data_IF_838568383810
#
_entry.id   IF_838568383810
#
_cell.length_a   1.000
_cell.length_b   1.000
_cell.length_c   1.000
_cell.angle_alpha   90.00
_cell.angle_beta   90.00
_cell.angle_gamma   90.00
#
_symmetry.space_group_name_H-M   'P 1'
#
loop_
_entity.id
_entity.type
_entity.pdbx_description
1 polymer ?
#
# COMPACT_ATOMS: atom_id res chain seq x y z
N UNK A 1 -9.59 72.77 12.98
CA UNK A 1 -10.47 72.08 13.03
C UNK A 1 -11.25 71.86 11.55
N UNK A 2 -11.42 71.38 10.76
CA UNK A 2 -11.79 71.06 9.55
C UNK A 2 -11.33 69.97 8.81
N UNK A 3 -11.79 69.00 9.14
CA UNK A 3 -11.96 67.37 8.51
C UNK A 3 -11.36 67.28 6.84
N UNK A 4 -11.01 65.89 7.25
CA UNK A 4 -9.70 64.86 6.25
C UNK A 4 -11.39 64.32 5.49
N UNK A 5 -11.29 64.13 3.77
CA UNK A 5 -11.70 63.89 2.89
C UNK A 5 -11.09 63.42 1.74
N UNK A 6 -11.17 61.90 1.67
CA UNK A 6 -11.22 61.54 0.08
C UNK A 6 -10.46 61.67 -0.91
N UNK A 7 -9.10 60.64 -0.86
CA UNK A 7 -9.23 59.88 -2.34
C UNK A 7 -8.64 60.64 -3.90
N UNK A 8 -7.58 60.58 -3.80
CA UNK A 8 -6.63 60.74 -5.25
C UNK A 8 -5.74 59.38 -5.26
N UNK A 9 -6.20 58.28 -5.86
CA UNK A 9 -5.64 57.54 -6.64
C UNK A 9 -4.29 57.49 -6.84
N UNK A 10 -3.55 56.77 -6.80
CA UNK A 10 -2.11 56.15 -6.62
C UNK A 10 -2.49 54.59 -7.14
N UNK A 11 -2.05 54.98 -9.12
CA UNK A 11 -2.96 53.88 -9.75
C UNK A 11 -1.32 53.75 -10.26
N UNK A 12 -0.09 53.32 -10.07
CA UNK A 12 1.02 53.14 -10.07
C UNK A 12 1.61 51.52 -9.73
N UNK A 13 1.41 50.48 -11.16
CA UNK A 13 1.94 49.35 -11.04
C UNK A 13 2.24 48.13 -9.98
N UNK A 14 1.32 47.38 -9.50
CA UNK A 14 1.83 46.55 -8.80
C UNK A 14 2.04 45.32 -10.09
N UNK A 15 3.62 44.81 -10.25
CA UNK A 15 3.69 43.71 -11.21
C UNK A 15 2.98 42.13 -10.62
N UNK A 16 1.78 41.75 -11.43
CA UNK A 16 0.95 40.83 -11.23
C UNK A 16 2.05 39.82 -12.39
N UNK A 17 3.30 39.11 -11.38
CA UNK A 17 3.79 38.12 -12.02
C UNK A 17 4.74 37.26 -11.03
N UNK A 18 3.70 36.76 -9.93
CA UNK A 18 4.21 35.72 -9.17
C UNK A 18 2.98 34.68 -9.24
N UNK A 19 2.86 34.41 -10.16
CA UNK A 19 1.82 33.36 -10.45
C UNK A 19 2.86 32.00 -10.77
N UNK A 20 2.61 31.50 -9.33
CA UNK A 20 3.06 29.98 -8.43
C UNK A 20 3.38 29.09 -9.95
N UNK A 21 4.69 29.06 -9.59
CA UNK A 21 5.10 27.84 -10.48
C UNK A 21 4.69 26.51 -8.83
N UNK A 22 4.00 26.00 -9.09
CA UNK A 22 4.35 25.24 -7.49
C UNK A 22 4.44 23.95 -8.16
N UNK A 23 5.61 23.04 -8.58
CA UNK A 23 5.88 21.67 -9.07
C UNK A 23 4.60 20.91 -8.25
N UNK A 24 4.16 20.16 -9.43
CA UNK A 24 3.26 19.45 -9.35
C UNK A 24 3.90 17.98 -9.43
N UNK A 25 4.16 18.01 -7.85
CA UNK A 25 4.79 16.56 -7.39
C UNK A 25 3.54 15.45 -7.38
N UNK A 26 3.54 15.08 -8.81
CA UNK A 26 2.89 14.18 -9.26
C UNK A 26 3.06 12.99 -8.19
N UNK A 27 2.55 12.71 -6.93
CA UNK A 27 2.99 11.22 -6.42
C UNK A 27 2.65 10.13 -7.71
N UNK A 28 2.91 9.20 -7.92
CA UNK A 28 3.14 8.00 -8.60
C UNK A 28 1.84 7.38 -7.88
N UNK A 29 1.08 7.05 -7.94
CA UNK A 29 -0.02 5.92 -7.32
C UNK A 29 1.04 4.80 -7.29
N UNK A 30 1.82 3.99 -6.09
CA UNK A 30 2.54 3.03 -5.67
C UNK A 30 1.26 2.43 -5.65
N UNK A 31 1.53 1.28 -6.47
CA UNK A 31 0.45 0.07 -6.68
C UNK A 31 1.55 -1.20 -5.65
N UNK A 32 0.69 -1.50 -4.67
CA UNK A 32 0.80 -2.37 -3.94
C UNK A 32 1.59 -3.62 -4.87
N UNK A 33 2.41 -4.27 -4.00
CA UNK A 33 3.68 -5.38 -4.33
C UNK A 33 2.58 -6.63 -4.67
N UNK A 34 3.02 -7.51 -5.34
CA UNK A 34 2.77 -8.66 -5.83
C UNK A 34 2.72 -9.76 -4.56
N UNK A 35 2.27 -10.08 -4.46
CA UNK A 35 1.91 -11.23 -3.32
C UNK A 35 2.06 -12.78 -4.05
N UNK A 36 3.01 -13.92 -3.18
CA UNK A 36 2.49 -14.94 -4.05
C UNK A 36 2.03 -15.67 -2.80
N UNK A 37 1.01 -16.68 -2.46
CA UNK A 37 0.79 -17.41 -1.89
C UNK A 37 0.47 -18.59 -1.85
N UNK A 38 2.35 -19.34 -0.83
CA UNK A 38 1.75 -21.02 -0.95
C UNK A 38 1.07 -21.43 0.05
N UNK A 39 0.02 -22.73 -0.72
CA UNK A 39 -0.75 -22.98 0.68
C UNK A 39 -0.90 -24.60 0.33
N UNK A 40 -1.62 -25.31 1.11
CA UNK A 40 -1.70 -26.23 1.37
C UNK A 40 -3.29 -26.87 0.78
N UNK A 41 -3.04 -27.52 -0.62
CA UNK A 41 -4.95 -27.53 -1.74
C UNK A 41 -6.13 -28.28 -0.60
N UNK A 42 -5.76 -28.89 0.06
CA UNK A 42 -6.27 -29.21 1.10
C UNK A 42 -7.29 -28.22 2.06
N UNK A 43 -6.48 -27.39 2.86
CA UNK A 43 -6.71 -26.12 3.43
C UNK A 43 -7.82 -25.30 3.17
N UNK A 44 -9.13 -25.54 3.52
CA UNK A 44 -10.32 -24.66 3.02
C UNK A 44 -10.00 -23.14 3.22
N UNK A 45 -9.26 -22.78 4.56
CA UNK A 45 -9.64 -21.63 5.24
C UNK A 45 -8.35 -20.53 3.92
N UNK A 46 -7.52 -21.33 3.30
CA UNK A 46 -6.44 -20.63 2.93
C UNK A 46 -7.30 -19.87 1.61
N UNK A 47 -8.02 -20.30 1.23
CA UNK A 47 -9.10 -19.85 -0.12
C UNK A 47 -9.98 -18.78 -0.02
N UNK A 48 -10.17 -18.53 1.54
CA UNK A 48 -10.59 -17.19 1.97
C UNK A 48 -10.06 -16.20 2.19
N UNK A 49 -8.87 -16.67 2.66
CA UNK A 49 -8.18 -15.47 3.06
C UNK A 49 -7.09 -14.92 2.02
N UNK A 50 -6.85 -15.62 0.48
CA UNK A 50 -6.86 -15.08 -0.52
C UNK A 50 -7.76 -14.28 -1.42
N UNK A 51 -9.05 -14.60 -1.37
CA UNK A 51 -9.99 -13.74 -1.80
C UNK A 51 -10.41 -12.48 -0.83
N UNK A 52 -9.82 -12.56 1.15
CA UNK A 52 -9.94 -11.36 1.07
C UNK A 52 -8.92 -10.44 0.80
N UNK A 53 -7.78 -10.69 0.85
CA UNK A 53 -6.43 -10.13 0.40
C UNK A 53 -6.71 -9.49 -1.09
N UNK A 54 -7.24 -9.86 -1.94
CA UNK A 54 -7.62 -9.48 -2.70
C UNK A 54 -8.12 -8.89 -3.19
N UNK A 55 -9.52 -9.18 -2.28
CA UNK A 55 -10.68 -7.68 -1.96
C UNK A 55 -10.17 -6.35 -2.30
N UNK A 56 -9.20 -6.74 -0.84
CA UNK A 56 -8.23 -5.67 -0.06
C UNK A 56 -7.13 -4.65 -1.63
N UNK A 57 -7.18 -5.31 -2.90
CA UNK A 57 -6.24 -4.73 -3.65
C UNK A 57 -4.91 -5.24 -4.30
N UNK A 58 -4.61 -6.22 -3.20
CA UNK A 58 -3.03 -7.35 -3.90
C UNK A 58 -3.07 -7.90 -4.42
N UNK A 59 -2.52 -7.94 -5.34
CA UNK A 59 -2.49 -9.10 -6.55
C UNK A 59 -1.64 -10.12 -6.22
N UNK A 60 -2.80 -11.45 -6.36
CA UNK A 60 -2.16 -12.68 -5.82
C UNK A 60 -1.92 -13.62 -6.93
N UNK A 61 -0.79 -14.60 -6.51
CA UNK A 61 -0.13 -15.42 -7.79
C UNK A 61 -0.32 -16.80 -6.42
N UNK A 62 -1.36 -17.71 -6.52
CA UNK A 62 -1.50 -18.49 -5.55
C UNK A 62 -0.59 -19.96 -6.27
N UNK A 63 0.18 -20.54 -5.73
CA UNK A 63 0.71 -21.87 -5.27
C UNK A 63 0.24 -22.88 -4.45
N UNK A 64 -0.19 -24.14 -4.92
CA UNK A 64 -0.85 -25.17 -4.65
C UNK A 64 0.74 -25.83 -4.51
N UNK A 65 0.78 -26.59 -2.94
CA UNK A 65 1.67 -27.45 -2.42
C UNK A 65 1.10 -28.27 -1.85
N UNK A 66 1.31 -29.74 -1.72
CA UNK A 66 1.09 -30.88 -0.81
C UNK A 66 1.88 -30.91 0.50
N UNK A 67 3.54 -29.71 0.91
CA UNK A 67 4.19 -29.53 1.00
C UNK A 67 5.09 -28.45 1.41
N UNK A 68 4.45 -27.30 2.20
CA UNK A 68 4.69 -26.40 2.45
C UNK A 68 6.14 -26.05 3.39
N UNK A 69 6.69 -27.06 4.01
CA UNK A 69 7.46 -26.86 5.04
C UNK A 69 8.59 -26.39 4.78
N UNK A 70 9.21 -27.00 3.30
CA UNK A 70 10.69 -26.68 2.76
C UNK A 70 10.39 -25.13 2.66
N UNK A 71 9.37 -24.62 2.15
CA UNK A 71 9.30 -22.65 1.51
C UNK A 71 9.65 -22.32 2.68
N UNK A 72 8.73 -22.40 3.84
CA UNK A 72 9.26 -21.98 5.50
C UNK A 72 10.64 -21.89 6.15
N UNK A 73 10.83 -22.81 5.77
CA UNK A 73 12.84 -22.86 6.63
C UNK A 73 13.39 -22.18 5.27
N UNK A 74 12.99 -22.29 4.18
CA UNK A 74 14.31 -21.11 3.35
C UNK A 74 13.89 -19.92 3.95
N UNK A 75 12.33 -19.70 4.01
CA UNK A 75 11.82 -18.10 4.17
C UNK A 75 12.46 -17.91 5.91
N UNK A 76 12.95 -18.67 6.71
CA UNK A 76 13.53 -18.63 8.40
C UNK A 76 11.85 -18.17 9.05
N UNK A 77 10.88 -18.94 9.23
CA UNK A 77 9.82 -19.00 9.69
C UNK A 77 9.54 -19.94 10.84
N UNK A 78 9.65 -19.28 11.97
CA UNK A 78 9.70 -20.10 13.05
C UNK A 78 8.85 -21.34 12.95
N UNK A 79 9.33 -22.38 13.63
CA UNK A 79 8.33 -23.50 13.60
C UNK A 79 7.29 -23.55 14.45
N UNK A 80 6.92 -22.30 15.61
CA UNK A 80 6.14 -22.04 16.90
C UNK A 80 4.91 -21.13 15.96
N UNK A 81 5.72 -20.39 14.81
CA UNK A 81 4.69 -19.37 14.10
C UNK A 81 3.68 -19.81 12.75
N UNK A 82 4.67 -21.79 12.18
CA UNK A 82 3.80 -22.24 11.11
C UNK A 82 2.42 -22.39 11.03
N UNK A 83 1.88 -21.90 10.23
CA UNK A 83 0.33 -21.80 9.59
C UNK A 83 0.34 -23.24 8.30
N UNK A 84 -1.05 -23.21 7.82
CA UNK A 84 -1.32 -23.73 6.52
C UNK A 84 -0.61 -22.94 5.23
N UNK A 85 -0.61 -21.89 5.12
CA UNK A 85 0.06 -20.91 4.14
C UNK A 85 0.86 -19.83 4.42
N UNK A 86 1.79 -19.64 3.20
CA UNK A 86 3.09 -18.74 3.49
C UNK A 86 2.66 -17.71 2.31
N UNK A 87 2.68 -15.98 2.47
CA UNK A 87 3.18 -15.33 1.45
C UNK A 87 4.17 -14.75 1.43
N UNK A 88 4.86 -14.49 0.32
CA UNK A 88 5.79 -13.94 0.08
C UNK A 88 5.67 -12.58 -0.74
N UNK A 89 6.02 -11.18 -0.22
CA UNK A 89 5.10 -9.95 -0.73
C UNK A 89 7.03 -8.93 -0.07
N UNK A 90 6.80 -7.89 -1.40
CA UNK A 90 8.20 -7.10 -1.13
C UNK A 90 8.93 -7.17 0.07
N UNK A 91 9.64 -8.57 -0.27
CA UNK A 91 10.88 -9.00 0.61
C UNK A 91 10.14 -9.77 2.27
N UNK A 92 9.34 -9.82 2.42
CA UNK A 92 8.35 -10.56 3.84
C UNK A 92 7.88 -11.81 3.58
N UNK A 93 7.87 -12.56 4.54
CA UNK A 93 7.00 -13.64 4.34
C UNK A 93 5.52 -13.17 5.40
N UNK A 94 4.45 -13.75 5.32
CA UNK A 94 3.36 -13.22 5.95
C UNK A 94 2.73 -14.61 5.95
N UNK A 95 2.91 -15.14 7.46
CA UNK A 95 2.06 -16.32 7.66
C UNK A 95 0.66 -16.45 8.48
N UNK A 96 0.36 -17.34 7.78
CA UNK A 96 -1.13 -17.55 8.13
C UNK A 96 -2.29 -16.27 7.93
N UNK A 97 -3.21 -16.24 9.02
CA UNK A 97 -4.36 -15.30 8.71
C UNK A 97 -4.25 -14.03 9.16
N UNK A 98 -2.90 -13.18 8.71
CA UNK A 98 -2.81 -11.63 8.79
C UNK A 98 -4.10 -10.72 8.21
N UNK A 99 -4.86 -10.01 9.08
CA UNK A 99 -5.68 -8.58 8.46
C UNK A 99 -5.14 -8.03 7.11
N UNK A 100 -5.94 -7.56 6.21
CA UNK A 100 -5.11 -7.78 5.21
C UNK A 100 -4.75 -6.04 5.34
N UNK A 101 -5.41 -5.19 6.65
CA UNK A 101 -4.88 -3.89 7.21
C UNK A 101 -3.77 -3.77 7.78
N UNK A 102 -3.19 -5.13 7.92
CA UNK A 102 -1.34 -5.07 8.71
C UNK A 102 -0.50 -5.65 7.68
N UNK A 103 -1.35 -5.84 6.58
CA UNK A 103 0.08 -6.57 5.44
C UNK A 103 0.56 -5.17 4.56
#
# INVERSE_FOLDING_TARGET
>A
MTISTRRAVLAGAWPLAAALVLPHYAKAAETLPRMTVTRDPACGCCGGWIDHVKAAGFSVDEIQSADVAPLKTKLGVPAELSSCHTAEIGGYAIEGHVPADAI
#
